data_IF_649665460672
#
_entry.id   IF_649665460672
#
_cell.length_a   1.000
_cell.length_b   1.000
_cell.length_c   1.000
_cell.angle_alpha   90.00
_cell.angle_beta   90.00
_cell.angle_gamma   90.00
#
_symmetry.space_group_name_H-M   'P 1'
#
loop_
_entity.id
_entity.type
_entity.pdbx_description
1 polymer ?
#
# COMPACT_ATOMS: atom_id res chain seq x y z
N UNK A 1 -7.53 -16.16 6.71
CA UNK A 1 -6.83 -16.00 5.35
C UNK A 1 -6.05 -14.78 6.13
N UNK A 2 -4.67 -14.81 5.32
CA UNK A 2 -3.76 -13.36 5.44
C UNK A 2 -3.34 -12.79 4.31
N UNK A 3 -3.90 -11.60 4.21
CA UNK A 3 -3.22 -10.35 3.15
C UNK A 3 -2.34 -9.81 3.71
N UNK A 4 -1.55 -9.06 3.08
CA UNK A 4 -0.50 -8.31 2.84
C UNK A 4 -0.61 -7.02 1.69
N UNK A 5 -0.50 -5.94 2.17
CA UNK A 5 -0.93 -4.73 1.13
C UNK A 5 0.33 -4.36 1.33
N UNK A 6 1.12 -3.52 0.18
CA UNK A 6 2.70 -2.61 0.52
C UNK A 6 2.38 -1.86 -0.96
N UNK A 7 2.52 -1.00 -0.02
CA UNK A 7 3.58 0.53 -1.08
C UNK A 7 4.84 0.55 -1.12
N UNK A 8 5.34 0.19 -2.02
CA UNK A 8 6.50 -0.12 -1.60
C UNK A 8 7.39 1.62 -2.19
N UNK A 9 8.70 1.60 -1.43
CA UNK A 9 9.99 3.12 -1.92
C UNK A 9 10.90 2.77 -2.05
N UNK A 10 11.64 2.79 -3.03
CA UNK A 10 13.16 3.17 -3.06
C UNK A 10 14.24 3.79 -1.69
N UNK A 11 13.40 5.35 -1.43
CA UNK A 11 14.44 6.09 -0.65
C UNK A 11 13.62 6.84 0.09
N UNK A 12 12.32 6.53 0.31
CA UNK A 12 11.27 7.18 1.65
C UNK A 12 11.06 6.45 1.78
N UNK A 13 9.17 6.28 2.18
CA UNK A 13 8.45 5.26 3.17
C UNK A 13 7.52 4.26 2.37
N UNK A 14 7.93 3.40 2.47
CA UNK A 14 7.10 1.78 2.49
C UNK A 14 6.23 1.46 3.52
N UNK A 15 4.98 1.60 2.93
CA UNK A 15 3.63 1.05 4.05
C UNK A 15 3.44 -0.22 3.48
N UNK A 16 3.27 -0.62 4.94
CA UNK A 16 2.97 -2.22 4.73
C UNK A 16 1.94 -2.40 5.55
N UNK A 17 0.86 -3.42 5.39
CA UNK A 17 -0.41 -3.80 6.73
C UNK A 17 -0.68 -5.28 6.41
N UNK A 18 -0.84 -5.69 7.40
CA UNK A 18 -1.53 -7.45 7.16
C UNK A 18 -2.24 -7.42 7.68
N UNK A 19 -3.70 -8.08 6.92
CA UNK A 19 -5.20 -8.78 7.69
C UNK A 19 -4.76 -9.86 7.94
N UNK A 20 -5.21 -10.37 8.99
CA UNK A 20 -5.90 -11.79 8.94
C UNK A 20 -7.20 -11.89 9.18
N UNK A 21 -8.20 -12.51 8.50
CA UNK A 21 -9.52 -12.33 8.32
C UNK A 21 -9.90 -11.39 8.21
N UNK A 22 -9.51 -10.51 7.56
CA UNK A 22 -10.75 -9.21 7.26
C UNK A 22 -10.18 -8.20 8.24
N UNK A 23 -9.74 -8.69 9.35
CA UNK A 23 -9.14 -7.09 10.41
C UNK A 23 -7.66 -7.25 10.10
N UNK A 24 -7.18 -6.15 10.05
CA UNK A 24 -6.35 -5.48 10.14
C UNK A 24 -5.29 -5.67 11.76
N UNK A 25 -4.01 -6.25 11.82
CA UNK A 25 -3.11 -6.50 12.54
C UNK A 25 -2.27 -5.95 12.98
N UNK A 26 -1.62 -5.43 11.77
CA UNK A 26 -0.24 -4.88 12.24
C UNK A 26 -0.46 -3.88 10.35
N UNK A 27 -0.16 -2.42 11.02
CA UNK A 27 0.18 -1.36 10.34
C UNK A 27 2.12 -0.94 10.44
N UNK A 28 2.59 -1.15 9.72
CA UNK A 28 4.13 -0.74 9.50
C UNK A 28 4.17 0.52 8.45
N UNK A 29 4.97 1.45 8.97
CA UNK A 29 6.08 2.51 8.00
C UNK A 29 7.26 2.35 7.98
N UNK A 30 7.52 2.24 6.89
CA UNK A 30 9.43 1.88 7.09
C UNK A 30 9.63 2.72 6.22
N UNK A 31 11.19 3.78 6.98
CA UNK A 31 11.92 4.65 6.22
C UNK A 31 13.03 4.90 5.87
N UNK A 32 13.34 4.30 4.57
CA UNK A 32 14.98 4.27 4.82
C UNK A 32 15.32 5.33 3.27
N UNK A 33 16.97 5.48 2.83
CA UNK A 33 17.34 6.37 2.09
C UNK A 33 17.89 5.17 0.67
N UNK A 34 18.18 4.06 1.35
CA UNK A 34 18.74 3.10 0.50
C UNK A 34 17.73 1.69 0.29
N UNK A 35 17.46 1.29 -1.11
CA UNK A 35 16.50 0.41 -1.87
C UNK A 35 16.51 -0.86 -1.08
N UNK A 36 17.71 -1.32 -0.50
CA UNK A 36 18.59 -2.74 0.06
C UNK A 36 18.35 -2.37 1.38
N UNK A 37 17.37 -1.50 2.24
CA UNK A 37 16.92 -1.83 3.14
C UNK A 37 15.08 -1.92 3.24
N UNK A 38 15.37 -1.13 2.26
CA UNK A 38 13.23 -2.00 1.81
C UNK A 38 13.10 -3.18 1.16
N UNK A 39 13.55 -3.52 0.82
CA UNK A 39 14.17 -4.96 0.23
C UNK A 39 13.87 -5.82 0.91
N UNK A 40 14.62 -6.24 2.13
CA UNK A 40 15.12 -6.70 3.14
C UNK A 40 13.89 -6.60 3.82
N UNK A 41 13.76 -5.29 4.25
CA UNK A 41 12.40 -5.17 5.16
C UNK A 41 11.05 -6.07 4.51
N UNK A 42 10.70 -5.84 3.48
CA UNK A 42 9.66 -6.32 2.59
C UNK A 42 9.60 -7.84 2.57
N UNK A 43 10.76 -8.76 2.40
CA UNK A 43 11.42 -10.05 2.36
C UNK A 43 11.20 -10.61 3.57
N UNK A 44 11.02 -10.04 4.69
CA UNK A 44 11.05 -10.35 6.00
C UNK A 44 10.18 -10.43 6.59
N UNK A 45 9.22 -9.36 6.12
CA UNK A 45 7.60 -9.30 6.63
C UNK A 45 6.97 -10.27 5.74
N UNK A 46 7.02 -10.52 4.35
CA UNK A 46 6.80 -11.71 3.25
C UNK A 46 7.37 -13.33 3.99
N UNK A 47 7.74 -13.12 4.31
CA UNK A 47 8.22 -14.46 4.69
C UNK A 47 7.62 -15.27 6.21
N UNK A 48 7.99 -13.89 7.39
CA UNK A 48 7.24 -14.14 8.24
C UNK A 48 5.42 -14.28 8.62
N UNK A 49 4.85 -13.90 7.32
CA UNK A 49 3.39 -14.07 7.50
C UNK A 49 3.01 -15.39 5.93
N UNK A 50 4.13 -15.68 5.36
CA UNK A 50 4.02 -16.57 4.69
C UNK A 50 3.19 -18.23 4.98
N UNK A 51 2.29 -18.11 4.34
CA UNK A 51 0.75 -19.01 4.87
C UNK A 51 0.53 -20.02 3.28
N UNK A 52 -0.37 -20.81 3.51
CA UNK A 52 -1.06 -21.50 2.59
C UNK A 52 -2.42 -20.62 1.35
N UNK A 53 -2.59 -19.85 0.66
CA UNK A 53 -3.64 -18.90 0.15
C UNK A 53 -3.38 -17.79 0.87
N UNK A 54 -2.47 -16.90 1.46
CA UNK A 54 -2.45 -15.69 1.32
C UNK A 54 -2.40 -14.84 0.27
N UNK A 55 -2.74 -13.94 0.34
CA UNK A 55 -2.65 -12.81 -0.96
C UNK A 55 -1.93 -11.85 -0.81
N UNK A 56 -1.07 -11.62 -1.30
CA UNK A 56 0.45 -10.47 -1.41
C UNK A 56 0.27 -9.31 -2.92
N UNK A 57 -0.24 -8.71 -2.31
CA UNK A 57 -0.81 -7.33 -2.92
C UNK A 57 0.43 -6.54 -3.15
N UNK A 58 1.16 -6.11 -4.19
CA UNK A 58 1.78 -4.74 -4.09
C UNK A 58 2.02 -3.98 -5.22
N UNK A 59 2.04 -2.56 -4.77
CA UNK A 59 1.76 -1.38 -5.87
C UNK A 59 3.05 -1.62 -6.83
N UNK A 60 2.44 -1.80 -7.98
CA UNK A 60 3.55 -1.77 -9.47
C UNK A 60 4.03 -0.44 -9.96
N UNK A 61 4.18 0.88 -8.75
CA UNK A 61 4.85 2.19 -9.13
C UNK A 61 5.63 2.09 -10.14
N UNK A 62 5.40 1.98 -11.67
CA UNK A 62 6.30 2.05 -12.92
C UNK A 62 6.34 3.31 -12.50
N UNK A 63 7.57 3.54 -12.84
CA UNK A 63 7.63 5.60 -13.01
C UNK A 63 8.06 5.64 -14.47
N UNK A 64 8.00 7.14 -15.12
CA UNK A 64 7.55 6.84 -16.25
C UNK A 64 9.02 7.59 -16.53
N UNK A 65 9.37 7.07 -18.39
CA UNK A 65 10.25 7.53 -18.76
C UNK A 65 10.77 9.02 -18.49
N UNK A 66 9.84 10.24 -18.44
CA UNK A 66 9.87 11.06 -17.90
C UNK A 66 11.08 11.53 -17.13
N UNK A 67 11.27 10.46 -16.06
CA UNK A 67 11.42 11.24 -14.77
C UNK A 67 13.16 10.64 -14.44
N UNK A 68 14.03 10.66 -15.00
CA UNK A 68 15.34 10.23 -14.66
C UNK A 68 15.67 10.31 -13.27
N UNK A 69 15.42 9.71 -12.28
CA UNK A 69 15.69 10.27 -11.05
C UNK A 69 16.27 9.23 -10.47
N UNK A 70 17.10 9.06 -9.23
CA UNK A 70 17.90 7.93 -8.46
C UNK A 70 16.92 7.22 -8.10
N UNK A 71 15.79 8.05 -7.12
CA UNK A 71 14.64 7.34 -6.93
C UNK A 71 13.65 6.06 -7.89
N UNK A 72 13.84 6.49 -8.75
CA UNK A 72 13.12 5.86 -9.99
C UNK A 72 13.97 4.14 -10.10
N UNK A 73 15.33 4.57 -10.03
CA UNK A 73 15.96 3.25 -10.40
C UNK A 73 16.06 2.51 -9.28
N UNK A 74 16.24 2.83 -8.22
CA UNK A 74 15.94 2.32 -6.95
C UNK A 74 14.93 1.36 -6.77
N UNK A 75 13.28 2.50 -6.77
CA UNK A 75 12.60 1.80 -7.01
C UNK A 75 12.25 0.44 -8.03
N UNK A 76 13.27 0.73 -9.29
CA UNK A 76 12.87 -0.68 -10.05
C UNK A 76 13.40 -1.36 -9.57
N UNK A 77 14.76 -1.44 -8.74
CA UNK A 77 15.56 -2.34 -8.19
C UNK A 77 14.82 -3.15 -7.25
N UNK A 78 14.38 -2.82 -6.21
CA UNK A 78 13.07 -3.13 -5.46
C UNK A 78 11.95 -3.62 -5.74
N UNK A 79 11.27 -3.34 -7.10
CA UNK A 79 10.49 -3.94 -7.53
C UNK A 79 11.08 -5.52 -8.57
N UNK A 80 12.13 -5.15 -9.52
CA UNK A 80 12.64 -6.41 -9.64
C UNK A 80 13.12 -7.56 -9.05
N UNK A 81 13.51 -7.25 -7.54
CA UNK A 81 14.09 -8.19 -6.24
C UNK A 81 13.15 -8.56 -6.14
N UNK A 82 11.99 -8.24 -5.68
CA UNK A 82 10.88 -8.65 -5.11
C UNK A 82 9.88 -9.45 -6.25
N UNK A 83 10.11 -9.41 -7.82
CA UNK A 83 9.19 -10.08 -8.84
C UNK A 83 10.54 -11.40 -8.74
N UNK A 84 11.33 -11.24 -9.01
CA UNK A 84 12.44 -12.38 -8.97
C UNK A 84 12.10 -13.27 -7.85
N UNK A 85 12.38 -12.86 -6.27
CA UNK A 85 12.01 -13.60 -5.44
C UNK A 85 10.63 -14.03 -5.19
N UNK A 86 9.64 -13.96 -5.43
CA UNK A 86 8.45 -13.69 -5.30
C UNK A 86 7.49 -14.59 -6.38
N UNK A 87 8.31 -15.06 -7.42
CA UNK A 87 7.89 -15.10 -8.63
C UNK A 87 6.43 -15.72 -9.26
N UNK A 88 5.21 -15.15 -9.19
CA UNK A 88 4.04 -15.48 -9.61
C UNK A 88 3.10 -16.14 -8.31
N UNK A 89 3.43 -15.48 -6.84
CA UNK A 89 3.28 -15.31 -5.78
C UNK A 89 2.50 -13.82 -5.41
N UNK A 90 2.94 -13.21 -6.50
CA UNK A 90 2.67 -11.18 -6.00
C UNK A 90 2.33 -11.19 -7.12
N UNK A 91 0.79 -10.45 -6.48
CA UNK A 91 -0.05 -9.67 -7.37
C UNK A 91 0.05 -7.91 -7.27
N UNK A 92 0.33 -8.06 -8.64
CA UNK A 92 0.92 -6.17 -8.90
C UNK A 92 -0.24 -5.57 -9.08
N UNK A 93 -0.19 -4.62 -8.20
CA UNK A 93 -1.56 -3.49 -8.30
C UNK A 93 -1.23 -2.44 -9.01
N UNK A 94 -1.74 -2.32 -10.00
CA UNK A 94 -1.65 -0.68 -10.64
C UNK A 94 -1.98 0.33 -9.75
N UNK A 95 -0.98 1.72 -9.79
CA UNK A 95 -1.18 2.90 -9.92
C UNK A 95 -2.56 3.68 -9.56
N UNK A 96 -3.40 3.37 -11.00
CA UNK A 96 -4.20 3.85 -11.41
C UNK A 96 -5.61 3.26 -10.38
N UNK A 97 -5.48 2.49 -9.88
CA UNK A 97 -6.12 2.17 -9.23
C UNK A 97 -6.56 2.43 -7.64
N UNK A 98 -5.53 2.54 -6.77
CA UNK A 98 -5.34 3.16 -5.62
C UNK A 98 -5.24 4.87 -6.30
N UNK A 99 -5.06 5.42 -6.55
CA UNK A 99 -5.45 7.34 -7.52
C UNK A 99 -6.64 6.76 -7.19
N UNK A 100 -7.45 5.99 -8.51
CA UNK A 100 -8.79 6.08 -8.43
C UNK A 100 -9.74 5.67 -7.22
N UNK A 101 -9.30 5.48 -6.03
CA UNK A 101 -9.84 5.13 -5.22
C UNK A 101 -10.00 6.28 -4.20
N UNK A 102 -8.63 6.64 -4.18
CA UNK A 102 -8.53 8.17 -3.29
C UNK A 102 -9.00 9.26 -3.70
N UNK A 103 -9.17 9.88 -5.20
CA UNK A 103 -9.36 10.18 -5.86
C UNK A 103 -11.18 10.29 -5.76
N UNK A 104 -11.88 9.36 -5.69
CA UNK A 104 -13.15 9.46 -5.33
C UNK A 104 -13.82 9.80 -4.19
N UNK A 105 -13.24 9.35 -2.86
CA UNK A 105 -13.45 9.19 -1.42
C UNK A 105 -13.07 10.86 -0.98
N UNK A 106 -11.99 11.49 -1.57
CA UNK A 106 -11.89 12.94 -1.58
C UNK A 106 -13.01 13.90 -2.34
N UNK A 107 -13.45 13.45 -3.47
CA UNK A 107 -14.25 13.82 -4.40
C UNK A 107 -15.50 14.05 -3.13
N UNK A 108 -16.44 12.45 -3.09
CA UNK A 108 -17.69 12.07 -2.69
C UNK A 108 -17.51 12.72 -1.05
N UNK A 109 -16.48 12.85 -0.25
CA UNK A 109 -16.43 13.54 1.00
C UNK A 109 -16.65 15.07 1.46
N UNK A 110 -16.21 15.99 -0.21
CA UNK A 110 -16.63 17.14 0.09
C UNK A 110 -18.76 17.71 -0.11
N UNK A 111 -18.98 16.60 -0.37
CA UNK A 111 -20.38 16.72 -0.50
C UNK A 111 -21.49 15.78 0.50
N UNK A 112 -20.69 15.12 1.45
CA UNK A 112 -21.55 14.24 2.45
C UNK A 112 -21.69 15.53 3.87
N UNK A 113 -22.74 15.50 4.42
CA UNK A 113 -23.14 15.99 5.34
C UNK A 113 -21.80 16.28 6.68
N UNK A 114 -21.65 15.14 7.09
CA UNK A 114 -20.09 14.88 7.80
C UNK A 114 -18.43 15.07 7.38
N UNK A 115 -18.54 15.39 6.38
CA UNK A 115 -17.31 15.91 5.46
C UNK A 115 -16.56 14.57 5.49
N UNK A 116 -17.18 12.96 5.88
CA UNK A 116 -16.11 11.91 6.62
C UNK A 116 -16.84 10.73 5.06
N UNK A 117 -16.25 10.39 4.43
CA UNK A 117 -16.35 8.91 3.86
C UNK A 117 -15.44 7.22 4.03
N UNK A 118 -16.09 6.59 3.69
CA UNK A 118 -15.63 5.59 4.24
C UNK A 118 -15.33 4.84 2.84
N UNK A 119 -14.24 3.97 3.23
CA UNK A 119 -13.74 3.45 2.10
C UNK A 119 -14.79 1.73 2.21
N UNK A 120 -15.17 1.44 0.81
CA UNK A 120 -16.32 0.22 1.15
C UNK A 120 -15.54 -1.07 1.40
N UNK A 121 -14.18 -1.31 0.71
CA UNK A 121 -13.76 -2.72 1.27
C UNK A 121 -13.10 -2.43 2.47
N UNK A 122 -12.93 -1.47 3.31
CA UNK A 122 -12.61 -1.23 4.72
C UNK A 122 -13.32 0.21 5.53
N UNK A 123 -14.80 -0.49 5.94
CA UNK A 123 -15.24 0.47 6.70
C UNK A 123 -14.39 1.46 7.55
N UNK A 124 -13.70 1.39 8.53
CA UNK A 124 -12.44 1.48 8.81
C UNK A 124 -11.51 2.56 8.61
N UNK A 125 -10.80 2.15 7.18
CA UNK A 125 -10.45 3.23 6.74
C UNK A 125 -11.53 4.29 6.15
N UNK A 126 -11.23 5.81 6.55
CA UNK A 126 -11.80 6.73 6.66
C UNK A 126 -11.34 8.07 5.59
N UNK A 127 -11.42 9.07 5.31
CA UNK A 127 -11.10 10.01 4.59
C UNK A 127 -11.95 11.25 5.48
N UNK A 128 -11.36 11.76 6.03
CA UNK A 128 -12.32 13.78 6.31
C UNK A 128 -11.70 14.87 5.54
N UNK A 129 -12.82 15.36 5.02
CA UNK A 129 -12.36 16.45 3.91
C UNK A 129 -11.47 17.75 4.77
N UNK A 130 -10.28 17.95 4.26
CA UNK A 130 -9.74 18.76 4.91
C UNK A 130 -9.04 19.16 6.18
N UNK A 131 -9.26 17.00 6.68
CA UNK A 131 -8.08 16.74 7.77
C UNK A 131 -7.61 15.11 7.87
N UNK A 132 -7.77 14.52 5.94
CA UNK A 132 -6.40 13.63 5.84
C UNK A 132 -7.09 12.24 6.00
N UNK A 133 -6.72 11.25 5.99
CA UNK A 133 -6.90 9.62 6.12
C UNK A 133 -7.08 9.61 7.73
N UNK A 134 -7.66 8.32 8.00
CA UNK A 134 -8.34 7.72 9.68
C UNK A 134 -8.24 6.43 9.19
N UNK A 135 -8.18 5.65 9.85
CA UNK A 135 -7.98 3.97 10.30
C UNK A 135 -8.76 4.02 11.76
N UNK A 136 -9.76 3.35 12.14
CA UNK A 136 -10.24 2.92 13.30
C UNK A 136 -10.26 4.75 13.98
N UNK A 137 -10.27 5.60 13.55
CA UNK A 137 -10.39 7.13 14.31
C UNK A 137 -9.07 7.91 14.44
N UNK A 138 -7.80 7.06 14.31
CA UNK A 138 -6.83 7.66 14.13
C UNK A 138 -6.24 7.60 12.88
N UNK A 139 -5.54 9.23 13.27
CA UNK A 139 -5.21 9.49 11.81
C UNK A 139 -3.88 8.90 11.31
N UNK A 140 -3.50 7.98 10.07
CA UNK A 140 -2.72 7.92 9.43
C UNK A 140 -1.95 8.44 8.05
N UNK A 141 -0.68 7.87 7.93
CA UNK A 141 0.34 8.45 6.98
C UNK A 141 -0.36 8.03 5.51
N UNK A 142 -0.38 8.67 3.87
CA UNK A 142 -0.43 8.23 2.69
C UNK A 142 0.01 6.93 2.62
N UNK A 143 0.96 6.58 3.01
CA UNK A 143 1.74 5.27 2.77
C UNK A 143 0.69 4.21 3.11
N UNK A 144 0.41 4.17 4.42
CA UNK A 144 -0.39 2.98 5.19
C UNK A 144 -1.43 3.41 4.70
N UNK A 145 -2.33 4.48 3.79
CA UNK A 145 -3.86 4.41 3.23
C UNK A 145 -3.71 3.70 1.80
N UNK A 146 -2.66 3.81 1.14
CA UNK A 146 -2.54 2.50 0.06
C UNK A 146 -2.22 1.56 0.25
N UNK A 147 -1.09 1.07 0.92
CA UNK A 147 -1.26 -0.10 1.53
C UNK A 147 -2.51 -1.14 2.23
N UNK A 148 -3.25 -0.12 2.88
CA UNK A 148 -4.72 -0.59 3.31
C UNK A 148 -5.33 -0.68 1.71
N UNK A 149 -5.68 0.25 1.18
CA UNK A 149 -6.19 0.12 -0.08
C UNK A 149 -5.98 -1.13 -1.51
N UNK A 150 -4.47 -1.48 -1.22
CA UNK A 150 -3.72 -2.44 -1.92
C UNK A 150 -4.07 -3.67 -1.21
N UNK A 151 -3.99 -4.12 -0.05
CA UNK A 151 -4.57 -5.23 0.60
C UNK A 151 -5.96 -5.37 0.00
N UNK A 152 -7.59 -4.72 0.09
CA UNK A 152 -8.03 -5.04 -0.33
C UNK A 152 -8.37 -4.82 -2.08
N UNK A 153 -6.92 -5.10 -2.91
CA UNK A 153 -7.49 -5.20 -3.92
C UNK A 153 -8.15 -6.81 -4.70
N UNK A 154 -9.02 -6.73 -5.11
CA UNK A 154 -9.70 -7.86 -5.89
C UNK A 154 -9.51 -7.81 -7.25
N UNK A 155 -8.93 -8.49 -7.99
CA UNK A 155 -8.95 -8.38 -9.57
C UNK A 155 -10.00 -9.68 -10.38
#
# INVERSE_FOLDING_TARGET
MIKIGIDPSGTGTTGIVIYEDNKLIKKLDFTNKDWKYHDNYIIEIIWEYQRSGEIINVEDCLPTSANGSKDRDDLLRLLGVLQKQFWGDINWVSPKYTKSVVKNMENLSKYNNSCLWKYDKDPNLTYQYGKGWFYNNEKISNHLRDAIIIANYER
#
